data_IF_667443143587
#
_entry.id   IF_667443143587
#
_cell.length_a   1.000
_cell.length_b   1.000
_cell.length_c   1.000
_cell.angle_alpha   90.00
_cell.angle_beta   90.00
_cell.angle_gamma   90.00
#
_symmetry.space_group_name_H-M   'P 1'
#
loop_
_entity.id
_entity.type
_entity.pdbx_description
1 polymer ?
#
# COMPACT_ATOMS: atom_id res chain seq x y z
N UNK A 1 3.98 -14.95 9.39
CA UNK A 1 4.47 -13.76 9.65
C UNK A 1 4.04 -12.97 8.98
N UNK A 2 3.49 -11.64 9.32
CA UNK A 2 2.63 -10.76 8.69
C UNK A 2 3.46 -9.45 7.70
N UNK A 3 3.07 -9.67 6.91
CA UNK A 3 3.73 -7.93 5.93
C UNK A 3 2.52 -6.85 5.47
N UNK A 4 2.99 -6.19 5.43
CA UNK A 4 2.07 -5.16 4.46
C UNK A 4 2.68 -4.85 2.85
N UNK A 5 1.55 -4.21 1.83
CA UNK A 5 1.92 -3.91 1.22
C UNK A 5 0.95 -2.80 0.47
N UNK A 6 1.88 -1.48 0.26
CA UNK A 6 1.22 -0.22 0.12
C UNK A 6 1.35 -0.07 -1.68
N UNK A 7 -0.09 -0.10 -1.46
CA UNK A 7 -0.89 -0.28 -2.74
C UNK A 7 -1.18 0.92 -3.80
N UNK A 8 -0.45 1.41 -4.50
CA UNK A 8 -0.60 2.30 -5.48
C UNK A 8 -0.81 2.13 -7.12
N UNK A 9 -1.84 3.21 -7.54
CA UNK A 9 -1.86 3.24 -9.57
C UNK A 9 -0.77 3.12 -9.81
N UNK A 10 0.09 3.94 -9.37
CA UNK A 10 2.12 4.44 -10.10
C UNK A 10 1.41 5.74 -11.54
N UNK A 11 2.48 6.34 -11.54
CA UNK A 11 2.84 7.39 -12.24
C UNK A 11 3.79 7.34 -13.41
N UNK A 12 4.00 8.22 -14.12
CA UNK A 12 4.65 8.02 -15.38
C UNK A 12 5.86 9.12 -14.29
N UNK A 13 5.55 10.17 -13.29
CA UNK A 13 6.86 11.07 -12.71
C UNK A 13 7.18 9.59 -11.40
N UNK A 14 8.56 9.77 -11.34
CA UNK A 14 8.87 8.37 -10.38
C UNK A 14 9.11 9.36 -9.03
N UNK A 15 8.95 10.85 -9.17
CA UNK A 15 8.50 11.29 -7.50
C UNK A 15 7.26 10.89 -6.63
N UNK A 16 6.26 10.17 -7.77
CA UNK A 16 4.65 9.85 -7.10
C UNK A 16 5.18 8.21 -6.03
N UNK A 17 6.75 8.05 -5.90
CA UNK A 17 7.13 6.92 -5.37
C UNK A 17 7.36 7.35 -3.87
N UNK A 18 7.95 8.80 -4.05
CA UNK A 18 8.44 9.53 -2.65
C UNK A 18 7.59 9.13 -1.10
N UNK A 19 6.17 9.49 -1.33
CA UNK A 19 5.22 9.69 -0.49
C UNK A 19 5.12 8.25 -0.08
N UNK A 20 5.05 6.78 -0.73
CA UNK A 20 5.36 5.30 -0.58
C UNK A 20 6.29 5.01 0.23
N UNK A 21 7.63 5.50 -0.02
CA UNK A 21 9.03 5.59 0.94
C UNK A 21 8.58 6.17 1.92
N UNK A 22 8.37 7.31 2.44
CA UNK A 22 8.17 8.07 3.65
C UNK A 22 7.24 6.88 4.61
N UNK A 23 5.64 6.91 4.01
CA UNK A 23 4.80 6.04 4.79
C UNK A 23 5.86 4.66 5.02
N UNK A 24 6.68 3.80 4.48
CA UNK A 24 7.37 2.50 4.53
C UNK A 24 8.08 3.12 5.71
N UNK A 25 9.16 4.33 5.99
CA UNK A 25 9.93 4.59 6.96
C UNK A 25 9.56 4.88 7.92
N UNK A 26 8.33 5.43 7.77
CA UNK A 26 7.76 6.26 9.15
C UNK A 26 6.85 4.98 9.74
N UNK A 27 6.62 3.64 9.06
CA UNK A 27 6.77 2.24 9.63
C UNK A 27 7.31 1.40 10.00
N UNK A 28 8.43 1.53 9.46
CA UNK A 28 9.84 1.16 10.34
C UNK A 28 10.24 1.72 11.42
N UNK A 29 10.25 3.01 11.45
CA UNK A 29 11.04 3.60 12.60
C UNK A 29 10.13 3.46 13.95
N UNK A 30 8.38 3.31 13.78
CA UNK A 30 7.53 2.69 15.15
C UNK A 30 7.76 1.41 14.71
N UNK A 31 7.98 0.18 14.36
CA UNK A 31 7.83 -1.56 14.24
C UNK A 31 8.58 -1.59 13.45
N UNK A 32 10.27 -2.11 13.59
CA UNK A 32 11.39 -2.23 12.85
C UNK A 32 11.19 -3.35 12.52
N UNK A 33 10.79 -4.24 13.20
CA UNK A 33 10.57 -5.64 12.44
C UNK A 33 9.40 -6.24 11.89
N UNK A 34 8.61 -5.46 11.21
CA UNK A 34 7.41 -5.26 10.31
C UNK A 34 7.96 -5.37 8.46
N UNK A 35 7.64 -6.65 8.05
CA UNK A 35 7.86 -6.38 6.95
C UNK A 35 6.60 -5.32 5.98
N UNK A 36 7.18 -4.77 4.81
CA UNK A 36 6.48 -3.04 4.60
C UNK A 36 7.31 -3.11 3.06
N UNK A 37 6.46 -3.98 1.54
CA UNK A 37 7.00 -2.88 0.33
C UNK A 37 5.71 -1.90 -0.11
N UNK A 38 6.39 -0.68 -1.00
CA UNK A 38 5.49 -0.73 -2.20
C UNK A 38 4.78 -1.15 -3.10
N UNK A 39 4.03 -1.42 -4.09
CA UNK A 39 3.44 -2.29 -4.98
C UNK A 39 2.63 -1.41 -5.99
N UNK A 40 2.87 -1.03 -6.84
CA UNK A 40 2.20 -0.41 -8.31
C UNK A 40 1.30 -1.06 -9.00
N UNK A 41 0.10 -0.75 -9.24
CA UNK A 41 -0.94 -1.00 -10.44
C UNK A 41 -0.32 -1.08 -11.59
N UNK A 42 0.55 0.09 -11.80
CA UNK A 42 1.48 0.33 -13.37
C UNK A 42 2.64 1.93 -13.78
N UNK A 43 3.12 1.56 -14.63
CA UNK A 43 3.75 2.40 -14.55
C UNK A 43 5.12 3.02 -14.13
N UNK A 44 5.19 2.49 -12.55
CA UNK A 44 6.03 2.27 -11.42
C UNK A 44 6.29 0.90 -11.01
N UNK A 45 7.59 0.56 -10.76
CA UNK A 45 8.24 -0.23 -10.07
C UNK A 45 8.56 -0.08 -8.21
N UNK A 46 8.49 -0.85 -7.74
CA UNK A 46 7.87 -2.39 -8.22
C UNK A 46 6.48 -2.37 -8.06
N UNK A 47 6.18 -3.72 -9.04
CA UNK A 47 4.80 -3.91 -9.45
C UNK A 47 4.49 -4.23 -8.34
N UNK A 48 2.75 -4.50 -8.03
CA UNK A 48 2.21 -5.48 -6.94
C UNK A 48 2.75 -6.42 -6.87
N UNK A 49 3.07 -7.65 -8.01
CA UNK A 49 3.40 -8.67 -8.02
C UNK A 49 4.69 -8.82 -7.19
N UNK A 50 5.62 -7.92 -7.77
CA UNK A 50 7.40 -7.70 -7.11
C UNK A 50 7.18 -7.72 -5.84
N UNK A 51 6.08 -6.52 -5.04
CA UNK A 51 6.00 -6.18 -3.87
C UNK A 51 5.87 -7.35 -3.00
N UNK A 52 4.70 -8.23 -3.95
CA UNK A 52 4.34 -9.35 -2.83
C UNK A 52 5.62 -10.38 -2.78
N UNK A 53 6.44 -10.62 -4.08
CA UNK A 53 7.06 -11.75 -3.82
C UNK A 53 8.10 -11.40 -3.42
N UNK A 54 8.69 -9.85 -2.70
CA UNK A 54 9.58 -9.37 -2.04
C UNK A 54 9.26 -9.94 -0.45
N UNK A 55 7.87 -9.58 -0.17
CA UNK A 55 7.16 -9.97 0.82
C UNK A 55 7.52 -11.48 1.70
N UNK A 56 6.89 -12.38 0.37
CA UNK A 56 7.05 -13.50 0.30
C UNK A 56 8.22 -13.94 0.71
N UNK A 57 9.92 -13.94 -0.17
CA UNK A 57 10.91 -13.65 -0.15
C UNK A 57 11.59 -13.44 1.40
N UNK A 58 10.72 -12.89 2.64
CA UNK A 58 11.78 -12.01 3.70
C UNK A 58 10.50 -13.30 4.67
N UNK A 59 9.88 -14.15 4.18
CA UNK A 59 8.78 -15.15 5.22
C UNK A 59 7.48 -14.61 5.33
N UNK A 60 6.98 -13.42 4.42
CA UNK A 60 5.22 -13.64 5.09
C UNK A 60 4.58 -14.47 4.12
N UNK A 61 4.18 -15.12 5.33
CA UNK A 61 3.07 -15.90 5.08
C UNK A 61 1.23 -15.22 5.09
N UNK A 62 1.41 -14.17 5.58
CA UNK A 62 0.18 -13.19 5.36
C UNK A 62 0.57 -11.86 5.21
N UNK A 63 -0.17 -11.37 4.40
CA UNK A 63 0.20 -9.75 3.64
C UNK A 63 -1.50 -9.25 3.62
N UNK A 64 -1.21 -8.22 3.77
CA UNK A 64 -2.67 -6.98 4.26
C UNK A 64 -2.15 -6.05 2.77
N UNK A 65 -2.74 -6.30 1.79
CA UNK A 65 -2.26 -4.93 1.04
C UNK A 65 -3.31 -3.54 1.76
N UNK A 66 -2.59 -2.49 1.34
CA UNK A 66 -3.16 -1.25 2.04
C UNK A 66 -3.19 -0.63 0.94
N UNK A 67 -4.44 0.04 0.13
CA UNK A 67 -4.30 0.89 -0.72
C UNK A 67 -4.63 2.43 -0.47
N UNK A 68 -3.16 2.98 -0.64
CA UNK A 68 -3.08 4.59 -0.37
C UNK A 68 -3.64 5.04 -2.00
N UNK A 69 -5.29 5.56 -1.72
CA UNK A 69 -6.10 5.65 -2.23
C UNK A 69 -6.90 6.68 -1.92
N UNK A 70 -7.36 8.23 -1.96
CA UNK A 70 -8.26 9.01 -1.34
C UNK A 70 -9.75 8.53 -1.24
N UNK A 71 -10.18 7.91 -2.38
CA UNK A 71 -11.02 7.22 -3.44
C UNK A 71 -10.94 6.49 -4.00
N UNK A 72 -11.49 5.01 -4.03
CA UNK A 72 -11.11 3.67 -4.90
C UNK A 72 -11.90 4.02 -6.29
N UNK A 73 -11.58 4.06 -7.17
CA UNK A 73 -12.12 4.28 -8.59
C UNK A 73 -12.71 2.60 -8.80
N UNK A 74 -13.18 2.62 -10.00
CA UNK A 74 -14.02 0.97 -10.38
C UNK A 74 -12.87 0.29 -10.67
N UNK A 75 -11.87 0.59 -11.08
CA UNK A 75 -10.61 -0.24 -11.62
C UNK A 75 -10.35 -1.19 -10.75
N UNK A 76 -9.75 -0.24 -9.82
CA UNK A 76 -9.05 -0.79 -8.22
C UNK A 76 -9.89 -2.09 -7.56
N UNK A 77 -11.08 -1.16 -7.34
CA UNK A 77 -12.49 -2.29 -6.57
C UNK A 77 -12.34 -3.65 -7.25
N UNK A 78 -11.64 -3.78 -8.46
CA UNK A 78 -12.20 -4.98 -9.47
C UNK A 78 -11.20 -5.13 -9.70
N UNK A 79 -10.21 -4.97 -10.03
CA UNK A 79 -8.88 -5.52 -10.40
C UNK A 79 -7.76 -5.97 -9.51
N UNK A 80 -8.08 -5.07 -8.11
CA UNK A 80 -7.01 -5.61 -6.57
C UNK A 80 -7.34 -7.12 -6.45
N UNK A 81 -8.96 -7.41 -6.06
CA UNK A 81 -9.40 -8.61 -5.55
C UNK A 81 -8.74 -9.75 -6.57
N UNK A 82 -8.94 -9.62 -8.05
CA UNK A 82 -8.37 -10.56 -8.90
C UNK A 82 -6.95 -10.90 -8.89
N UNK A 83 -5.88 -9.46 -8.55
CA UNK A 83 -4.39 -9.18 -8.43
C UNK A 83 -3.96 -10.18 -6.93
N UNK A 84 -4.92 -10.44 -5.64
CA UNK A 84 -4.42 -10.64 -4.60
C UNK A 84 -5.06 -12.27 -4.71
N UNK A 85 -5.54 -12.85 -5.88
CA UNK A 85 -6.03 -14.05 -6.15
C UNK A 85 -4.65 -14.92 -7.14
N UNK A 86 -4.64 -14.16 -7.85
CA UNK A 86 -3.44 -14.67 -8.32
C UNK A 86 -1.93 -14.54 -7.91
N UNK A 87 -1.63 -13.66 -6.83
CA UNK A 87 -0.91 -14.10 -6.23
C UNK A 87 -0.79 -15.12 -4.83
N UNK A 88 -2.02 -15.44 -4.46
CA UNK A 88 -2.36 -16.20 -4.02
C UNK A 88 -2.17 -17.71 -4.54
N UNK A 89 -2.54 -17.42 -5.68
CA UNK A 89 -2.31 -19.08 -6.16
C UNK A 89 -1.01 -19.03 -6.55
N UNK A 90 0.61 -18.45 -6.97
CA UNK A 90 1.22 -18.28 -7.11
C UNK A 90 2.17 -18.95 -5.53
N UNK A 91 1.86 -18.32 -4.79
CA UNK A 91 2.32 -18.25 -3.30
C UNK A 91 1.53 -19.98 -2.39
N UNK A 92 1.80 -20.88 -2.34
CA UNK A 92 1.18 -21.65 -1.90
C UNK A 92 1.25 -21.84 0.08
N UNK A 93 0.05 -21.14 0.29
CA UNK A 93 0.11 -21.25 2.10
C UNK A 93 -0.17 -19.54 2.57
N UNK A 94 0.40 -18.87 0.94
CA UNK A 94 -0.10 -16.94 1.13
C UNK A 94 -1.46 -17.31 1.26
N UNK A 95 -1.95 -16.12 2.42
CA UNK A 95 -2.99 -15.36 2.80
C UNK A 95 -2.66 -13.87 2.54
N UNK A 96 -3.41 -13.92 1.38
CA UNK A 96 -3.92 -12.13 1.56
C UNK A 96 -5.17 -10.96 1.68
N UNK A 97 -5.28 -10.18 2.48
CA UNK A 97 -5.98 -9.30 3.66
C UNK A 97 -6.20 -8.35 2.14
N UNK A 98 -7.55 -7.53 2.23
CA UNK A 98 -7.79 -6.18 1.51
C UNK A 98 -8.23 -5.12 2.09
N UNK A 99 -7.11 -4.62 2.95
CA UNK A 99 -8.09 -3.55 3.55
C UNK A 99 -9.18 -2.15 2.80
N UNK A 100 -9.41 -1.85 3.59
CA UNK A 100 -10.17 -0.43 3.00
C UNK A 100 -9.62 0.95 2.84
N UNK A 101 -9.23 1.58 1.35
CA UNK A 101 -8.35 2.36 0.78
C UNK A 101 -8.49 3.55 2.06
N UNK A 102 -7.02 3.47 2.19
CA UNK A 102 -6.77 5.36 3.27
C UNK A 102 -7.67 6.37 3.78
N UNK A 103 -8.20 6.73 2.33
CA UNK A 103 -9.33 7.86 2.48
C UNK A 103 -10.59 7.43 3.15
N UNK A 104 -10.99 6.37 3.01
CA UNK A 104 -12.33 5.95 3.48
C UNK A 104 -11.96 5.74 4.78
N UNK A 105 -10.56 5.63 5.29
CA UNK A 105 -10.77 5.35 7.02
C UNK A 105 -10.80 6.62 8.04
N UNK A 106 -11.54 6.32 9.13
CA UNK A 106 -12.09 7.81 10.04
C UNK A 106 -10.54 8.17 10.36
N UNK A 107 -9.79 7.46 10.99
CA UNK A 107 -8.44 7.83 11.70
C UNK A 107 -7.62 8.78 10.71
N UNK A 108 -7.82 8.57 9.24
CA UNK A 108 -7.02 9.58 8.28
C UNK A 108 -7.89 10.66 8.16
N UNK A 109 -9.46 10.60 7.66
CA UNK A 109 -9.86 11.84 7.44
C UNK A 109 -9.50 12.65 8.74
N UNK A 110 -9.79 12.67 10.23
CA UNK A 110 -9.36 12.93 11.22
C UNK A 110 -8.08 13.72 11.08
N UNK A 111 -7.24 12.73 10.87
CA UNK A 111 -5.63 13.33 10.63
C UNK A 111 -5.65 14.57 9.47
N UNK A 112 -6.07 14.32 8.38
CA UNK A 112 -6.34 15.70 7.37
C UNK A 112 -7.14 16.34 7.73
N UNK A 113 -7.91 16.16 8.52
CA UNK A 113 -9.09 17.69 8.99
C UNK A 113 -8.19 18.46 9.89
N UNK A 114 -7.33 17.93 10.66
CA UNK A 114 -6.36 18.37 11.09
C UNK A 114 -5.11 19.14 11.32
N UNK A 115 -4.78 18.55 9.97
CA UNK A 115 -3.84 18.88 8.82
C UNK A 115 -3.83 20.34 8.22
N UNK A 116 -5.23 20.28 7.70
CA UNK A 116 -5.91 21.47 6.52
C UNK A 116 -6.43 22.64 8.15
N UNK A 117 -6.85 22.89 9.13
CA UNK A 117 -6.81 23.73 9.99
C UNK A 117 -6.12 24.14 10.44
N UNK A 118 -4.44 23.48 10.34
CA UNK A 118 -3.61 24.30 10.95
C UNK A 118 -2.42 24.83 9.69
N UNK A 119 -2.78 24.16 8.28
CA UNK A 119 -2.52 25.11 7.47
C UNK A 119 -2.47 26.53 6.74
N UNK A 120 -1.22 26.87 6.68
CA UNK A 120 -0.84 28.25 6.40
C UNK A 120 -0.53 28.93 5.15
N UNK A 121 -0.97 30.12 4.70
CA UNK A 121 -0.62 30.31 3.54
C UNK A 121 1.03 30.39 3.27
N UNK A 122 1.33 29.28 2.16
CA UNK A 122 2.79 29.50 1.52
C UNK A 122 3.50 28.06 2.18
N UNK A 123 2.92 27.44 2.62
CA UNK A 123 3.19 25.62 2.73
C UNK A 123 3.04 25.55 1.06
#
# INVERSE_FOLDING_TARGET
MRGILLFGHGARNPEWAQPFHRIRDAILAREPGVLVEPGFLELMRPTFDEGVDCLVHQGATEIVVVPIFMAAGSHVKKDLPQMAANAMDRHAGLVIALAAPVGEAESVLVAMADYALKAQPGE
#
